data_IF_988899503228
#
_entry.id   IF_988899503228
#
_cell.length_a   1.000
_cell.length_b   1.000
_cell.length_c   1.000
_cell.angle_alpha   90.00
_cell.angle_beta   90.00
_cell.angle_gamma   90.00
#
_symmetry.space_group_name_H-M   'P 1'
#
loop_
_entity.id
_entity.type
_entity.pdbx_description
1 polymer ?
#
# COMPACT_ATOMS: atom_id res chain seq x y z
N UNK A 1 7.29 -6.98 24.36
CA UNK A 1 7.84 -7.15 23.30
C UNK A 1 6.91 -6.81 22.24
N UNK A 2 7.44 -6.00 21.21
CA UNK A 2 6.62 -5.74 19.95
C UNK A 2 5.94 -7.01 19.24
N UNK A 3 5.17 -7.38 18.46
CA UNK A 3 4.42 -8.46 17.58
C UNK A 3 5.27 -8.04 16.67
N UNK A 4 5.94 -7.32 16.22
CA UNK A 4 6.47 -6.98 14.95
C UNK A 4 7.97 -7.73 14.78
N UNK A 5 8.46 -7.21 16.32
CA UNK A 5 9.65 -8.47 17.08
C UNK A 5 9.63 -9.95 16.47
N UNK A 6 8.67 -10.31 16.65
CA UNK A 6 8.29 -11.68 17.06
C UNK A 6 7.79 -12.13 15.64
N UNK A 7 7.59 -11.62 14.81
CA UNK A 7 7.23 -11.82 12.95
C UNK A 7 8.14 -11.69 12.13
N UNK A 8 8.93 -11.03 12.67
CA UNK A 8 10.47 -11.08 12.40
C UNK A 8 11.44 -12.05 12.72
N UNK A 9 11.21 -12.50 14.25
CA UNK A 9 12.16 -13.33 14.77
C UNK A 9 12.06 -15.00 13.73
N UNK A 10 10.51 -15.12 13.86
CA UNK A 10 10.01 -16.13 13.20
C UNK A 10 10.22 -16.02 11.51
N UNK A 11 10.19 -15.55 11.38
CA UNK A 11 11.23 -15.35 9.54
C UNK A 11 12.53 -15.43 9.73
N UNK A 12 13.04 -15.07 10.31
CA UNK A 12 14.92 -15.18 10.60
C UNK A 12 14.88 -16.80 11.16
N UNK A 13 14.33 -16.96 11.94
CA UNK A 13 14.46 -18.68 12.67
C UNK A 13 14.18 -19.88 10.90
N UNK A 14 12.88 -19.38 10.16
CA UNK A 14 12.62 -20.09 8.76
C UNK A 14 13.60 -20.22 8.04
N UNK A 15 14.39 -18.63 8.18
CA UNK A 15 15.65 -18.57 7.45
C UNK A 15 17.02 -19.71 7.24
N UNK A 16 16.99 -19.89 8.67
CA UNK A 16 18.78 -20.12 9.00
C UNK A 16 18.72 -21.79 9.14
N UNK A 17 17.26 -22.77 8.96
CA UNK A 17 16.60 -23.79 8.79
C UNK A 17 17.46 -24.34 7.36
N UNK A 18 17.78 -23.52 6.48
CA UNK A 18 17.50 -24.27 5.06
C UNK A 18 19.30 -24.09 4.79
N UNK A 19 19.76 -25.58 4.31
CA UNK A 19 21.09 -25.43 3.86
C UNK A 19 21.86 -24.42 3.17
N UNK A 20 23.01 -23.94 2.68
CA UNK A 20 23.21 -23.04 1.91
C UNK A 20 23.64 -23.61 0.32
N UNK A 21 23.02 -23.41 -0.83
CA UNK A 21 23.25 -24.17 -2.11
C UNK A 21 24.18 -23.56 -2.05
N UNK A 22 25.33 -24.57 -2.86
CA UNK A 22 26.83 -24.47 -3.29
C UNK A 22 27.13 -23.56 -4.58
N UNK A 23 27.83 -22.30 -4.27
CA UNK A 23 28.28 -21.26 -5.38
C UNK A 23 28.83 -22.08 -6.56
N UNK A 24 28.31 -22.14 -7.73
CA UNK A 24 28.86 -22.58 -8.77
C UNK A 24 29.80 -21.34 -9.31
N UNK A 25 31.12 -21.71 -9.40
CA UNK A 25 31.93 -20.67 -9.87
C UNK A 25 31.91 -20.33 -11.77
N UNK A 26 31.45 -19.55 -11.91
CA UNK A 26 31.43 -19.02 -13.23
C UNK A 26 32.11 -18.38 -13.29
N UNK A 27 33.42 -18.80 -14.46
CA UNK A 27 34.26 -17.85 -14.57
C UNK A 27 34.47 -16.42 -15.65
N UNK A 28 34.90 -15.01 -14.55
CA UNK A 28 34.62 -14.06 -15.64
C UNK A 28 35.66 -13.41 -16.97
N UNK A 29 35.09 -13.08 -17.79
CA UNK A 29 36.12 -12.64 -19.16
C UNK A 29 35.42 -11.58 -19.62
N UNK A 30 36.13 -10.78 -19.37
CA UNK A 30 36.30 -9.34 -19.30
C UNK A 30 35.94 -8.95 -20.91
N UNK A 31 34.81 -7.74 -21.58
CA UNK A 31 34.73 -7.38 -22.72
C UNK A 31 34.68 -5.60 -22.36
N UNK A 32 35.83 -5.23 -22.35
CA UNK A 32 35.17 -3.56 -22.76
C UNK A 32 35.48 -3.86 -24.09
N UNK A 33 34.84 -2.79 -25.19
CA UNK A 33 34.86 -2.47 -26.07
C UNK A 33 33.66 -1.50 -26.43
N UNK A 34 34.24 0.08 -26.55
CA UNK A 34 33.27 0.90 -26.66
C UNK A 34 33.19 1.26 -28.09
N UNK A 35 31.51 1.42 -28.49
CA UNK A 35 31.08 2.05 -29.71
C UNK A 35 30.26 2.83 -29.10
N UNK A 36 30.53 4.38 -29.93
CA UNK A 36 29.58 5.21 -29.94
C UNK A 36 28.49 4.85 -30.32
N UNK A 37 27.11 6.28 -29.91
CA UNK A 37 25.32 6.15 -29.91
C UNK A 37 25.42 6.36 -31.44
N UNK A 38 24.85 5.40 -32.17
CA UNK A 38 23.69 6.22 -33.30
C UNK A 38 22.62 6.41 -32.86
N UNK A 39 21.89 7.37 -32.66
CA UNK A 39 20.98 8.11 -32.78
C UNK A 39 19.75 7.14 -33.46
N UNK A 40 19.16 6.42 -33.18
CA UNK A 40 17.80 6.34 -34.15
C UNK A 40 16.19 6.49 -33.14
N UNK A 41 15.51 7.80 -32.95
CA UNK A 41 14.26 7.77 -32.70
C UNK A 41 13.37 6.57 -33.17
N UNK A 42 12.79 5.51 -31.74
CA UNK A 42 11.67 4.69 -31.45
C UNK A 42 11.23 5.47 -30.39
N UNK A 43 10.65 6.44 -30.22
CA UNK A 43 9.22 5.99 -28.97
C UNK A 43 8.79 4.82 -29.30
N UNK A 44 9.17 3.43 -28.63
CA UNK A 44 8.31 2.71 -27.95
C UNK A 44 7.80 3.02 -26.92
N UNK A 45 6.40 3.84 -26.97
CA UNK A 45 5.38 3.42 -25.97
C UNK A 45 5.33 2.27 -25.65
N UNK A 46 5.96 1.71 -24.75
CA UNK A 46 5.35 0.60 -23.62
C UNK A 46 4.14 1.35 -23.16
N UNK A 47 2.87 0.72 -23.50
CA UNK A 47 1.24 0.72 -23.17
C UNK A 47 1.85 0.30 -21.59
N UNK A 48 1.03 0.55 -20.64
CA UNK A 48 1.52 0.61 -19.26
C UNK A 48 0.65 -0.72 -19.30
N UNK A 49 1.24 -2.14 -19.12
CA UNK A 49 0.68 -2.98 -18.34
C UNK A 49 -0.67 -3.14 -17.60
N UNK A 50 -1.78 -2.90 -17.87
CA UNK A 50 -2.84 -2.55 -16.75
C UNK A 50 -2.43 -3.56 -15.50
N UNK A 51 -2.32 -3.24 -14.72
CA UNK A 51 -2.47 -3.70 -13.56
C UNK A 51 -3.78 -4.45 -13.15
N UNK A 52 -4.27 -5.08 -14.04
CA UNK A 52 -6.01 -5.65 -13.53
C UNK A 52 -5.75 -6.20 -12.67
N UNK A 53 -6.15 -6.00 -11.04
CA UNK A 53 -6.19 -6.29 -10.06
C UNK A 53 -7.71 -7.31 -10.17
N UNK A 54 -7.42 -9.02 -10.32
CA UNK A 54 -8.84 -9.58 -10.39
C UNK A 54 -9.06 -9.19 -8.64
N UNK A 55 -10.30 -9.08 -8.73
CA UNK A 55 -11.28 -8.81 -7.57
C UNK A 55 -12.23 -10.22 -7.19
N UNK A 56 -12.23 -11.51 -7.96
CA UNK A 56 -12.49 -12.23 -7.69
C UNK A 56 -11.28 -13.21 -7.71
N UNK A 57 -11.06 -12.83 -5.92
CA UNK A 57 -9.54 -13.78 -5.23
C UNK A 57 -9.83 -15.22 -5.17
N UNK A 58 -8.49 -15.41 -5.28
CA UNK A 58 -8.34 -16.92 -4.49
C UNK A 58 -9.07 -16.76 -3.35
N UNK A 59 -9.85 -18.52 -2.64
CA UNK A 59 -10.65 -18.20 -1.37
C UNK A 59 -9.44 -17.84 -0.21
N UNK A 60 -8.22 -18.43 -0.21
CA UNK A 60 -7.11 -18.56 1.11
C UNK A 60 -6.61 -16.54 0.90
N UNK A 61 -6.71 -16.14 -0.56
CA UNK A 61 -6.42 -14.66 -0.18
C UNK A 61 -7.59 -13.88 0.37
N UNK A 62 -8.70 -14.36 -0.12
CA UNK A 62 -9.63 -12.88 0.35
C UNK A 62 -9.98 -13.60 1.77
N UNK A 63 -9.65 -14.74 1.99
CA UNK A 63 -9.31 -15.22 3.44
C UNK A 63 -8.60 -14.34 4.73
N UNK A 64 -7.75 -13.97 4.13
CA UNK A 64 -6.21 -13.30 4.61
C UNK A 64 -7.09 -11.82 4.71
N UNK A 65 -7.26 -11.38 3.83
CA UNK A 65 -7.88 -9.71 3.84
C UNK A 65 -9.55 -9.81 4.41
N UNK A 66 -10.29 -10.77 5.17
CA UNK A 66 -11.25 -10.50 5.59
C UNK A 66 -10.81 -11.16 7.19
N UNK A 67 -9.69 -11.70 7.45
CA UNK A 67 -9.11 -11.79 8.45
C UNK A 67 -8.44 -10.49 9.24
N UNK A 68 -7.62 -9.87 8.30
CA UNK A 68 -6.91 -8.46 8.24
C UNK A 68 -8.00 -7.52 8.77
N UNK A 69 -9.65 -7.65 8.01
CA UNK A 69 -10.57 -6.39 8.63
C UNK A 69 -10.77 -7.13 10.12
N UNK A 70 -11.18 -8.40 10.22
CA UNK A 70 -11.74 -8.86 11.16
C UNK A 70 -10.52 -8.27 12.21
N UNK A 71 -9.64 -8.07 12.35
CA UNK A 71 -8.23 -8.08 13.64
C UNK A 71 -7.98 -6.36 13.27
N UNK A 72 -8.87 -5.88 12.07
CA UNK A 72 -8.20 -4.31 12.15
C UNK A 72 -9.94 -3.28 13.18
N UNK A 73 -10.84 -3.93 12.82
CA UNK A 73 -11.85 -3.68 12.98
C UNK A 73 -12.29 -4.36 15.01
N UNK A 74 -11.84 -5.45 15.36
CA UNK A 74 -12.20 -5.69 16.37
C UNK A 74 -11.41 -5.18 17.80
N UNK A 75 -12.25 -3.97 18.26
CA UNK A 75 -11.42 -3.76 19.25
C UNK A 75 -10.60 -4.48 20.44
N UNK A 76 -9.25 -4.47 21.02
CA UNK A 76 -8.64 -5.27 21.45
C UNK A 76 -8.78 -4.79 23.19
N UNK A 77 -8.95 -3.50 23.16
CA UNK A 77 -9.64 -3.37 24.92
C UNK A 77 -10.04 -1.83 25.28
N UNK A 78 -9.70 -1.26 23.94
CA UNK A 78 -10.56 0.22 23.90
C UNK A 78 -11.30 0.35 22.50
N UNK A 79 -12.39 0.55 22.92
CA UNK A 79 -13.38 0.92 21.59
C UNK A 79 -12.72 2.31 20.69
N UNK A 80 -11.99 1.86 19.90
CA UNK A 80 -11.35 3.45 18.87
C UNK A 80 -11.94 2.77 18.12
N UNK A 81 -12.94 3.69 17.72
CA UNK A 81 -13.70 4.03 15.79
C UNK A 81 -12.39 4.31 15.14
N UNK A 82 -12.14 3.10 14.82
CA UNK A 82 -11.22 3.40 13.61
C UNK A 82 -12.01 3.28 12.48
N UNK A 83 -11.57 4.73 11.80
CA UNK A 83 -12.28 5.43 10.38
C UNK A 83 -11.44 4.95 9.24
N UNK A 84 -10.14 5.75 9.60
CA UNK A 84 -8.70 5.70 8.57
C UNK A 84 -8.20 4.66 9.02
N UNK A 85 -7.52 4.12 7.54
CA UNK A 85 -6.42 3.43 7.37
C UNK A 85 -5.42 3.53 6.42
N UNK A 86 -4.26 3.94 6.61
CA UNK A 86 -3.00 4.16 5.97
C UNK A 86 -2.62 2.73 6.03
N UNK A 87 -2.68 2.51 4.27
CA UNK A 87 -1.34 0.84 3.88
C UNK A 87 -0.37 1.77 3.65
N UNK A 88 1.38 1.45 3.86
CA UNK A 88 2.28 1.96 3.51
C UNK A 88 3.14 0.36 3.64
N UNK A 89 4.28 0.95 3.14
CA UNK A 89 5.31 -0.05 2.73
C UNK A 89 6.85 1.07 2.87
N UNK A 90 8.17 -0.10 3.12
CA UNK A 90 9.01 0.60 2.88
C UNK A 90 9.74 1.19 2.29
N UNK A 91 9.49 0.18 0.74
CA UNK A 91 10.36 0.67 -0.58
C UNK A 91 9.15 0.65 -1.41
N UNK A 92 9.62 0.96 -2.83
CA UNK A 92 8.63 0.72 -3.78
C UNK A 92 8.52 -0.63 -4.39
N UNK A 93 7.25 -0.93 -4.77
CA UNK A 93 6.97 -2.77 -5.42
C UNK A 93 6.60 -3.28 -4.24
N UNK A 94 6.16 -3.07 -3.22
CA UNK A 94 6.26 -4.06 -2.13
C UNK A 94 4.88 -4.11 -1.99
N UNK A 95 3.47 -3.92 -2.86
CA UNK A 95 2.44 -3.97 -2.98
C UNK A 95 1.25 -3.23 -2.53
N UNK A 96 1.77 -1.81 -1.98
CA UNK A 96 0.85 -0.98 -1.01
C UNK A 96 -0.48 -0.90 -1.98
N UNK A 97 -0.49 -0.40 -3.08
CA UNK A 97 -1.16 0.21 -4.06
C UNK A 97 -2.61 -1.43 -4.04
N UNK A 98 -2.15 -2.40 -4.08
CA UNK A 98 -2.71 -3.65 -4.37
C UNK A 98 -3.62 -3.62 -3.15
N UNK A 99 -2.42 -4.04 -2.13
CA UNK A 99 -3.40 -4.25 -0.99
C UNK A 99 -4.21 -3.71 -0.10
N UNK A 100 -4.03 -1.85 -0.42
CA UNK A 100 -5.01 -1.07 0.05
C UNK A 100 -6.30 -1.13 -0.87
N UNK A 101 -6.10 -1.79 -2.23
CA UNK A 101 -7.07 -1.68 -3.05
C UNK A 101 -7.94 -2.98 -2.79
N UNK A 102 -7.49 -4.38 -2.57
CA UNK A 102 -8.36 -5.53 -1.79
C UNK A 102 -8.92 -5.50 -1.14
N UNK A 103 -8.29 -4.96 0.16
CA UNK A 103 -8.40 -4.43 1.47
C UNK A 103 -9.89 -4.09 1.11
N UNK A 104 -9.60 -2.35 1.04
CA UNK A 104 -10.83 -1.74 0.45
C UNK A 104 -12.31 -2.50 0.15
N UNK A 105 -11.82 -3.19 -1.09
CA UNK A 105 -13.07 -4.12 -1.53
C UNK A 105 -13.51 -5.12 -1.19
N UNK A 106 -12.86 -5.48 0.28
CA UNK A 106 -13.16 -6.62 0.58
C UNK A 106 -13.60 -6.27 1.84
N UNK A 107 -13.54 -5.08 2.30
CA UNK A 107 -14.55 -4.10 3.12
C UNK A 107 -15.91 -3.43 2.95
N UNK A 108 -15.98 -3.18 1.33
CA UNK A 108 -17.04 -3.07 0.88
C UNK A 108 -18.41 -4.18 0.56
N UNK A 109 -17.61 -5.30 0.09
CA UNK A 109 -18.11 -6.03 -0.13
C UNK A 109 -18.65 -6.77 0.41
N UNK A 110 -17.73 -7.11 1.62
CA UNK A 110 -18.32 -8.39 2.66
C UNK A 110 -18.58 -7.34 4.05
N UNK A 111 -18.49 -6.53 4.61
CA UNK A 111 -19.15 -5.55 5.00
C UNK A 111 -19.85 -4.85 5.62
N UNK A 112 -20.45 -4.68 3.52
CA UNK A 112 -21.39 -3.59 3.05
C UNK A 112 -20.82 -2.30 4.07
N UNK A 113 -19.92 -1.86 3.79
CA UNK A 113 -19.27 -0.47 4.26
C UNK A 113 -19.33 0.43 3.14
N UNK A 114 -20.06 1.44 3.20
CA UNK A 114 -19.65 2.95 1.96
C UNK A 114 -17.86 3.06 2.55
N UNK A 115 -17.09 2.82 1.58
CA UNK A 115 -15.79 2.74 1.76
C UNK A 115 -14.99 3.66 0.34
N UNK A 116 -14.59 4.78 0.95
CA UNK A 116 -13.42 5.20 0.39
C UNK A 116 -11.62 5.04 0.20
N UNK A 117 -11.13 4.72 -1.05
CA UNK A 117 -9.96 4.29 -1.56
C UNK A 117 -9.73 5.81 -1.93
N UNK A 118 -8.73 6.32 -1.11
CA UNK A 118 -7.82 7.78 -1.96
C UNK A 118 -5.91 7.18 -2.10
N UNK A 119 -5.88 7.45 -3.19
CA UNK A 119 -4.21 7.50 -3.77
C UNK A 119 -3.58 9.13 -2.94
N UNK A 120 -3.40 8.78 -1.99
CA UNK A 120 -2.34 9.54 -0.89
C UNK A 120 -0.68 8.93 -1.69
N UNK A 121 -0.73 8.57 -2.59
CA UNK A 121 0.69 8.24 -2.99
C UNK A 121 1.13 8.96 -3.96
N UNK A 122 1.21 10.36 -4.16
CA UNK A 122 1.21 10.73 -5.39
C UNK A 122 2.74 11.35 -6.52
N UNK A 123 3.13 10.41 -5.49
CA UNK A 123 4.87 9.79 -6.29
C UNK A 123 4.81 9.26 -7.36
N UNK A 124 3.90 7.89 -6.91
CA UNK A 124 3.41 6.81 -8.35
C UNK A 124 2.41 6.61 -8.60
N UNK A 125 1.44 7.15 -8.43
CA UNK A 125 0.35 7.10 -8.41
C UNK A 125 -0.36 5.92 -9.60
N UNK A 126 -0.72 5.08 -8.96
CA UNK A 126 -1.56 3.62 -9.43
C UNK A 126 -2.72 3.34 -9.78
N UNK A 127 -3.56 3.93 -9.41
CA UNK A 127 -5.21 3.76 -9.18
C UNK A 127 -6.13 3.29 -10.35
N UNK A 128 -5.56 4.37 -11.11
CA UNK A 128 -5.92 4.09 -13.05
C UNK A 128 -5.59 3.02 -13.66
N UNK A 129 -4.83 2.23 -13.33
CA UNK A 129 -4.26 1.10 -13.36
C UNK A 129 -5.10 -0.45 -12.84
N UNK A 130 -5.46 0.45 -11.66
CA UNK A 130 -6.23 -0.63 -10.97
C UNK A 130 -7.75 -0.65 -11.07
N UNK A 131 -7.91 0.52 -11.54
CA UNK A 131 -9.77 0.35 -11.71
C UNK A 131 -9.99 1.40 -12.93
N UNK A 132 -11.26 0.75 -13.58
CA UNK A 132 -11.36 1.63 -14.67
C UNK A 132 -11.72 3.13 -14.37
N UNK A 133 -11.20 4.21 -13.81
CA UNK A 133 -11.52 5.05 -13.49
C UNK A 133 -10.73 6.69 -14.07
N UNK A 134 -10.55 7.64 -13.99
CA UNK A 134 -10.35 8.94 -15.01
C UNK A 134 -9.58 9.59 -13.85
N UNK A 135 -8.53 10.32 -13.96
CA UNK A 135 -7.44 11.25 -13.89
C UNK A 135 -8.37 12.75 -13.81
N UNK A 136 -9.89 12.79 -13.33
CA UNK A 136 -10.27 14.30 -13.53
C UNK A 136 -10.38 15.08 -12.32
N UNK A 137 -8.97 15.50 -11.83
CA UNK A 137 -8.45 16.14 -10.31
C UNK A 137 -9.06 14.81 -9.42
N UNK A 138 -8.39 15.23 -8.05
CA UNK A 138 -8.36 14.09 -6.92
C UNK A 138 -7.90 14.56 -5.62
N UNK A 139 -7.24 14.14 -4.84
CA UNK A 139 -7.13 14.43 -3.45
C UNK A 139 -6.67 16.00 -3.19
N UNK A 140 -5.34 16.26 -4.44
CA UNK A 140 -4.84 17.17 -4.66
C UNK A 140 -5.54 18.70 -4.88
N UNK A 141 -6.94 18.10 -5.87
CA UNK A 141 -7.79 19.27 -5.86
C UNK A 141 -8.65 19.82 -4.74
N UNK A 142 -8.56 18.49 -4.17
CA UNK A 142 -9.87 18.81 -3.24
C UNK A 142 -8.95 19.25 -1.78
N UNK A 143 -7.73 18.76 -1.35
CA UNK A 143 -7.58 19.47 -0.31
C UNK A 143 -6.72 21.55 -0.59
N UNK A 144 -6.45 20.98 -1.69
CA UNK A 144 -6.55 22.79 -2.55
C UNK A 144 -7.73 23.63 -2.38
N UNK A 145 -8.88 22.94 -1.97
CA UNK A 145 -10.30 23.55 -2.52
C UNK A 145 -10.67 24.08 -3.80
N UNK A 146 -9.69 23.54 -5.03
CA UNK A 146 -10.26 23.90 -6.26
C UNK A 146 -11.49 23.11 -6.86
N UNK A 147 -12.17 22.11 -5.97
CA UNK A 147 -13.02 21.08 -5.96
C UNK A 147 -13.23 20.67 -5.09
N UNK A 148 -14.48 20.03 -5.06
CA UNK A 148 -15.13 19.35 -4.50
C UNK A 148 -15.15 17.73 -3.97
N UNK A 149 -16.04 17.12 -3.01
CA UNK A 149 -16.10 15.98 -3.20
C UNK A 149 -16.31 15.27 -4.03
N UNK A 150 -17.92 15.77 -4.53
CA UNK A 150 -18.37 15.13 -5.65
C UNK A 150 -18.24 15.19 -6.74
N UNK A 151 -17.00 16.23 -7.17
CA UNK A 151 -16.48 15.95 -8.48
C UNK A 151 -15.54 15.21 -8.33
N UNK A 152 -14.39 15.01 -7.49
CA UNK A 152 -12.89 14.02 -7.46
C UNK A 152 -13.55 13.05 -7.62
N UNK A 153 -14.48 12.88 -6.61
CA UNK A 153 -15.03 11.09 -6.26
C UNK A 153 -15.48 10.22 -7.55
N UNK A 154 -14.87 8.80 -7.24
CA UNK A 154 -15.70 8.26 -8.61
C UNK A 154 -16.18 7.20 -8.16
N UNK A 155 -17.38 6.16 -8.71
CA UNK A 155 -17.55 4.98 -8.30
C UNK A 155 -16.74 3.77 -8.90
N UNK A 156 -16.74 2.78 -8.53
CA UNK A 156 -15.74 1.73 -8.90
C UNK A 156 -16.97 0.69 -9.57
N UNK A 157 -16.50 -0.47 -10.25
CA UNK A 157 -17.67 -1.47 -10.43
C UNK A 157 -18.00 -2.76 -9.32
N UNK A 158 -17.08 -2.20 -8.21
CA UNK A 158 -17.34 -2.94 -7.01
C UNK A 158 -18.33 -1.88 -5.91
N UNK A 159 -20.13 -2.50 -5.87
CA UNK A 159 -20.43 -1.85 -4.94
C UNK A 159 -20.12 -0.81 -3.32
N UNK A 160 -20.61 0.18 -3.07
CA UNK A 160 -20.14 0.58 -2.19
C UNK A 160 -18.37 0.53 -1.55
N UNK A 161 -17.67 0.96 -3.12
CA UNK A 161 -16.49 1.55 -2.77
C UNK A 161 -16.49 2.33 -4.12
N UNK A 162 -15.74 3.18 -3.49
CA UNK A 162 -15.46 4.92 -4.10
C UNK A 162 -14.36 5.20 -3.88
N UNK A 163 -13.49 5.62 -5.08
CA UNK A 163 -12.05 6.13 -5.68
C UNK A 163 -11.93 7.18 -5.76
N UNK A 164 -10.85 8.22 -4.87
CA UNK A 164 -10.12 9.56 -5.50
C UNK A 164 -8.94 9.39 -5.49
N UNK A 165 -8.08 9.73 -6.99
CA UNK A 165 -7.36 9.72 -7.18
C UNK A 165 -6.41 10.93 -6.10
N UNK A 166 -4.92 10.65 -6.80
CA UNK A 166 -4.16 11.28 -6.77
C UNK A 166 -4.27 13.49 -6.68
N UNK A 167 -4.83 13.18 -8.27
CA UNK A 167 -5.23 14.75 -9.01
C UNK A 167 -3.77 15.17 -9.55
N UNK A 168 -3.73 16.24 -9.53
CA UNK A 168 -3.06 17.15 -10.29
C UNK A 168 -2.56 18.37 -9.36
N UNK A 169 -0.76 18.36 -9.31
CA UNK A 169 -0.18 19.55 -8.35
C UNK A 169 1.08 19.96 -8.56
N UNK A 170 0.93 21.24 -8.42
CA UNK A 170 2.12 21.98 -8.87
C UNK A 170 3.00 22.01 -7.88
N UNK A 171 2.43 22.00 -6.54
CA UNK A 171 3.23 22.14 -5.41
C UNK A 171 4.20 20.57 -4.57
N UNK A 172 4.62 20.28 -3.49
CA UNK A 172 5.43 19.29 -3.07
C UNK A 172 4.36 18.48 -2.43
N UNK A 173 3.90 17.43 -2.72
CA UNK A 173 3.15 16.30 -2.12
C UNK A 173 3.05 16.24 -0.06
N UNK A 174 4.26 16.20 0.29
CA UNK A 174 4.26 17.02 1.68
C UNK A 174 3.72 18.23 1.90
N UNK A 175 3.83 19.65 1.41
CA UNK A 175 3.08 20.40 1.47
C UNK A 175 1.16 20.19 1.49
N UNK A 176 0.80 19.45 0.42
CA UNK A 176 -0.44 19.38 0.30
C UNK A 176 -1.08 18.66 1.45
N UNK A 177 -0.27 17.78 1.95
CA UNK A 177 -1.16 16.60 3.04
C UNK A 177 -0.20 17.92 4.49
N UNK A 178 0.40 18.41 4.35
CA UNK A 178 0.89 19.72 5.43
C UNK A 178 -0.50 20.71 5.89
N UNK A 179 -1.59 21.03 4.51
CA UNK A 179 -2.18 21.86 4.19
C UNK A 179 -3.33 21.74 5.40
N UNK A 180 -3.49 22.74 6.17
CA UNK A 180 -4.44 23.11 7.33
C UNK A 180 -5.80 22.84 7.10
N UNK A 181 -6.06 22.80 5.53
CA UNK A 181 -7.74 22.02 5.11
C UNK A 181 -7.75 20.89 5.31
N UNK A 182 -6.85 19.85 5.60
CA UNK A 182 -6.54 18.54 5.41
C UNK A 182 -7.52 17.64 6.14
N UNK A 183 -7.34 18.55 7.56
CA UNK A 183 -8.65 17.83 8.88
C UNK A 183 -9.89 18.58 8.51
N UNK A 184 -10.79 19.29 7.62
CA UNK A 184 -11.71 19.81 7.23
C UNK A 184 -11.99 18.68 5.98
N UNK A 185 -11.20 18.38 5.20
CA UNK A 185 -11.39 17.16 4.61
C UNK A 185 -11.19 16.04 4.47
N UNK A 186 -10.81 15.70 5.57
CA UNK A 186 -10.91 14.36 6.60
C UNK A 186 -12.49 14.79 7.00
N UNK A 187 -12.91 15.79 7.75
CA UNK A 187 -14.15 15.79 8.65
C UNK A 187 -15.26 15.85 7.57
N UNK A 188 -15.20 15.87 6.29
CA UNK A 188 -16.28 16.01 5.54
C UNK A 188 -16.41 14.64 4.54
N UNK A 189 -15.07 13.80 4.36
CA UNK A 189 -15.33 12.38 4.14
C UNK A 189 -15.76 11.58 5.19
N UNK A 190 -15.68 11.65 6.28
CA UNK A 190 -16.08 11.15 7.42
C UNK A 190 -17.79 11.09 8.00
N UNK A 191 -18.49 12.54 7.27
CA UNK A 191 -20.06 12.18 6.73
C UNK A 191 -20.17 11.47 6.12
N UNK A 192 -19.52 10.91 4.84
CA UNK A 192 -20.04 10.10 3.88
C UNK A 192 -19.49 9.21 3.70
N UNK A 193 -18.55 8.14 4.34
CA UNK A 193 -17.89 7.38 4.60
C UNK A 193 -17.81 6.56 5.33
N UNK A 194 -18.06 4.97 5.95
CA UNK A 194 -18.03 5.10 7.25
C UNK A 194 -16.24 4.11 7.37
N UNK A 195 -15.75 4.05 5.89
CA UNK A 195 -14.21 3.84 6.41
C UNK A 195 -13.84 4.62 5.22
N UNK A 196 -12.30 4.73 5.44
CA UNK A 196 -11.30 5.18 4.49
C UNK A 196 -9.90 4.76 4.50
N UNK A 197 -9.55 4.50 3.35
CA UNK A 197 -8.89 3.37 3.28
C UNK A 197 -7.51 4.66 2.34
N UNK A 198 -6.43 5.50 2.89
CA UNK A 198 -5.14 5.76 2.11
C UNK A 198 -4.26 4.66 1.26
N UNK A 199 -3.79 4.97 0.06
CA UNK A 199 -2.43 4.10 -0.36
C UNK A 199 -1.52 5.36 -0.35
N UNK A 200 -0.38 4.86 0.31
CA UNK A 200 0.21 5.95 0.57
C UNK A 200 2.18 5.43 0.09
N UNK A 201 2.68 6.50 -0.19
CA UNK A 201 4.20 6.75 -0.65
C UNK A 201 5.11 5.87 0.16
N UNK A 202 5.96 5.40 -0.24
CA UNK A 202 6.89 4.23 0.76
C UNK A 202 7.75 5.09 1.74
N UNK A 203 7.62 4.99 2.72
CA UNK A 203 8.21 5.84 4.07
C UNK A 203 9.51 6.03 4.14
N UNK A 204 10.39 5.37 3.39
CA UNK A 204 11.83 4.98 3.51
C UNK A 204 12.83 5.90 2.58
N UNK A 205 11.80 6.26 1.37
CA UNK A 205 12.26 6.94 0.35
C UNK A 205 11.54 8.70 0.32
N UNK A 206 9.92 8.86 0.99
CA UNK A 206 9.36 10.38 0.75
C UNK A 206 9.27 10.27 2.42
N UNK A 207 8.88 11.31 2.92
CA UNK A 207 8.08 12.17 4.38
C UNK A 207 6.77 11.90 3.82
N UNK A 208 5.95 11.93 3.27
CA UNK A 208 4.54 12.15 2.86
C UNK A 208 3.75 11.13 3.97
N UNK A 209 4.56 9.58 3.75
CA UNK A 209 3.33 9.15 4.75
C UNK A 209 3.74 8.92 6.02
N UNK A 210 4.86 10.19 6.65
CA UNK A 210 5.04 10.30 8.18
C UNK A 210 3.78 11.53 8.89
N UNK A 211 3.91 12.35 7.72
CA UNK A 211 2.87 13.52 7.55
C UNK A 211 1.22 12.80 7.53
N UNK A 212 0.81 11.66 7.09
CA UNK A 212 -0.16 11.14 6.61
C UNK A 212 -0.62 10.63 7.53
N UNK A 213 0.54 9.57 8.24
CA UNK A 213 0.17 9.03 9.47
C UNK A 213 -0.13 9.02 10.42
N UNK A 214 0.33 10.20 10.83
CA UNK A 214 -0.08 11.39 12.08
C UNK A 214 -1.68 11.52 11.86
N UNK A 215 -2.36 11.87 11.04
CA UNK A 215 -3.51 12.30 10.87
C UNK A 215 -4.47 11.30 10.66
N UNK A 216 -4.33 10.20 10.41
CA UNK A 216 -5.29 8.88 10.31
C UNK A 216 -5.36 8.47 11.57
N UNK A 217 -6.13 7.16 12.30
CA UNK A 217 -6.52 6.70 13.25
C UNK A 217 -5.71 5.17 12.81
N UNK A 218 -5.13 4.67 12.18
CA UNK A 218 -4.10 4.13 12.12
C UNK A 218 -3.14 3.71 10.67
N UNK A 219 -2.54 2.81 10.97
CA UNK A 219 -1.24 2.42 9.71
C UNK A 219 -1.04 1.20 9.98
N UNK A 220 -1.04 0.05 8.69
CA UNK A 220 -0.71 -0.91 8.23
C UNK A 220 0.18 -1.12 7.21
N UNK A 221 1.42 -1.64 7.83
CA UNK A 221 2.60 -2.00 7.23
C UNK A 221 2.78 -3.04 6.12
N UNK A 222 3.06 -3.50 5.18
CA UNK A 222 3.13 -4.07 3.77
C UNK A 222 4.68 -4.25 4.13
N UNK A 223 5.17 -5.45 4.09
CA UNK A 223 6.43 -6.27 3.74
C UNK A 223 6.34 -6.68 2.54
N UNK A 224 7.50 -7.13 1.68
CA UNK A 224 7.78 -8.40 0.54
C UNK A 224 8.12 -9.32 1.07
N UNK A 225 7.74 -10.03 1.16
CA UNK A 225 8.24 -11.34 1.71
C UNK A 225 9.67 -12.01 0.80
N UNK A 226 11.09 -12.32 1.36
CA UNK A 226 11.93 -12.95 0.63
C UNK A 226 12.91 -11.43 -0.21
N UNK A 227 11.98 -10.46 0.16
CA UNK A 227 12.58 -9.00 -0.47
C UNK A 227 13.00 -7.89 0.24
N UNK A 228 12.30 -7.52 1.23
CA UNK A 228 12.74 -6.50 2.23
C UNK A 228 13.40 -6.87 3.23
N UNK A 229 14.69 -5.92 3.16
CA UNK A 229 15.44 -6.30 4.52
C UNK A 229 14.99 -6.04 5.69
N UNK A 230 15.44 -6.50 7.24
CA UNK A 230 14.62 -5.95 7.92
C UNK A 230 15.13 -4.85 8.80
N UNK A 231 16.76 -4.41 8.12
CA UNK A 231 16.83 -3.19 8.37
C UNK A 231 15.90 -1.87 8.11
N UNK A 232 15.83 -2.33 6.53
CA UNK A 232 14.83 -1.08 6.29
C UNK A 232 13.25 -1.61 6.68
N UNK A 233 12.67 -2.19 7.19
CA UNK A 233 11.51 -2.33 8.11
C UNK A 233 11.36 -1.94 9.37
N UNK A 234 12.86 -1.83 9.64
CA UNK A 234 12.96 -0.96 11.29
C UNK A 234 13.19 0.12 10.85
N UNK A 235 14.26 0.81 10.09
CA UNK A 235 13.70 2.41 9.62
C UNK A 235 12.93 3.33 9.27
N UNK A 236 11.74 2.25 8.49
CA UNK A 236 10.51 2.39 7.97
C UNK A 236 9.84 2.77 9.71
N UNK A 237 9.68 1.64 10.19
CA UNK A 237 8.89 1.82 11.37
C UNK A 237 9.26 2.95 12.56
N UNK A 238 10.32 3.18 12.98
CA UNK A 238 11.13 4.50 13.25
C UNK A 238 10.34 5.64 12.84
N UNK A 239 10.53 5.74 11.72
CA UNK A 239 10.27 7.16 10.69
C UNK A 239 8.90 7.54 11.33
N UNK A 240 8.08 6.64 10.84
CA UNK A 240 5.84 6.15 11.17
C UNK A 240 6.32 6.75 12.46
N UNK A 241 6.85 6.01 13.88
CA UNK A 241 6.68 6.42 15.03
C UNK A 241 6.81 7.82 15.20
N UNK A 242 7.89 7.94 14.93
CA UNK A 242 8.80 9.43 14.88
C UNK A 242 7.70 10.65 14.70
N UNK A 243 6.89 10.26 13.56
CA UNK A 243 6.02 11.27 12.71
C UNK A 243 4.34 11.00 13.57
N UNK A 244 4.54 10.11 14.34
CA UNK A 244 3.36 9.72 15.46
C UNK A 244 2.74 8.95 14.72
N UNK A 245 2.68 8.66 13.58
CA UNK A 245 1.70 7.35 12.75
C UNK A 245 1.20 6.38 13.98
N UNK A 246 0.18 5.81 14.26
CA UNK A 246 -0.19 4.55 14.98
C UNK A 246 -0.11 3.39 14.23
N UNK A 247 0.40 2.49 14.41
CA UNK A 247 0.75 1.04 13.74
C UNK A 247 0.02 0.50 14.48
N UNK A 248 -0.88 -0.07 13.59
CA UNK A 248 -1.69 -1.32 13.92
C UNK A 248 -0.90 -2.95 13.88
N UNK A 249 -0.27 -2.95 12.72
CA UNK A 249 0.08 -4.49 12.64
C UNK A 249 0.90 -4.53 11.47
N UNK A 250 1.41 -5.50 10.96
CA UNK A 250 2.12 -5.80 9.38
C UNK A 250 1.34 -6.72 8.78
N UNK A 251 1.24 -6.27 7.27
CA UNK A 251 0.75 -7.63 6.33
C UNK A 251 2.04 -8.21 5.13
N UNK A 252 2.27 -9.35 5.54
CA UNK A 252 3.41 -10.18 4.74
C UNK A 252 2.94 -10.16 3.56
N UNK A 253 3.48 -9.87 2.44
CA UNK A 253 2.51 -9.31 1.03
C UNK A 253 3.64 -10.37 0.34
N UNK A 254 3.02 -11.33 -0.80
CA UNK A 254 4.12 -12.31 -1.54
C UNK A 254 4.54 -13.19 -1.22
N UNK A 255 4.00 -14.20 0.15
CA UNK A 255 4.72 -15.13 0.67
C UNK A 255 4.69 -16.07 -0.31
N UNK A 256 5.31 -17.16 -0.69
CA UNK A 256 5.69 -17.87 -1.49
C UNK A 256 4.97 -19.20 -0.19
N UNK A 257 4.86 -20.39 -0.54
CA UNK A 257 4.52 -21.62 -0.16
C UNK A 257 5.45 -22.38 -0.42
N UNK A 258 6.97 -22.64 0.73
CA UNK A 258 7.29 -24.00 -0.17
C UNK A 258 7.54 -25.41 0.53
N UNK A 259 6.10 -25.46 0.82
CA UNK A 259 5.89 -26.58 1.58
C UNK A 259 5.02 -27.24 -0.11
N UNK A 260 5.01 -28.72 -0.51
CA UNK A 260 4.32 -29.16 -1.26
C UNK A 260 2.62 -29.26 -0.81
N UNK A 261 1.65 -29.17 -1.61
CA UNK A 261 0.23 -29.03 -0.89
C UNK A 261 -0.38 -29.81 0.07
N UNK A 262 0.15 -31.08 -0.35
CA UNK A 262 -0.11 -32.86 0.59
C UNK A 262 -0.05 -32.01 2.40
N UNK A 263 1.17 -31.23 2.27
CA UNK A 263 1.19 -31.42 3.70
C UNK A 263 0.58 -29.74 4.46
N UNK A 264 0.52 -28.52 3.26
CA UNK A 264 0.07 -27.31 4.09
C UNK A 264 -1.50 -28.05 5.02
N UNK A 265 -2.19 -29.16 4.40
CA UNK A 265 -3.29 -29.43 5.20
C UNK A 265 -3.02 -30.07 6.71
N UNK A 266 -2.01 -30.40 6.94
CA UNK A 266 -1.42 -31.13 8.00
C UNK A 266 -0.75 -30.27 9.29
N UNK A 267 -0.27 -28.80 9.03
CA UNK A 267 -0.07 -27.79 9.92
C UNK A 267 -1.18 -27.17 10.51
#
# INVERSE_FOLDING_TARGET
MSKIYEALQRAQEEREGVPPLEAEQTRRRPWFRSRSPRSTNGHRSHAPTSLRIDFDLAPDVEEAYQRLGTNLLTPAKDPVVLRDLMVVASLHGEGTTTTAALYASTLAKRKKLDVLLIEANFRTPALEQVFPIRRNGGFAELIAGTQDVGTVMQATPQPNLFVITSGHYETSPSHILEAPRMSEVLAQLHERFQFIVFDSAPVNVYTDAQILGARVDATVFVIEADRTRIEEVQRAKRQLERGGAKMLGVLLNRRKSYLPSFLEGMI
#
